data_IF_326283250872
#
_entry.id   IF_326283250872
#
_cell.length_a   1.000
_cell.length_b   1.000
_cell.length_c   1.000
_cell.angle_alpha   90.00
_cell.angle_beta   90.00
_cell.angle_gamma   90.00
#
_symmetry.space_group_name_H-M   'P 1'
#
loop_
_entity.id
_entity.type
_entity.pdbx_description
1 polymer ?
#
# COMPACT_ATOMS: atom_id res chain seq x y z
N UNK A 1 -8.50 18.38 15.70
CA UNK A 1 -8.47 16.14 15.03
C UNK A 1 -8.22 16.64 13.76
N UNK A 2 -7.46 16.00 12.94
CA UNK A 2 -6.89 16.60 10.97
C UNK A 2 -8.14 15.82 10.41
N UNK A 3 -8.34 14.71 10.81
CA UNK A 3 -9.10 13.25 10.48
C UNK A 3 -10.64 13.75 11.14
N UNK A 4 -10.82 13.80 12.30
CA UNK A 4 -12.55 14.59 12.02
C UNK A 4 -12.47 15.87 11.38
N UNK A 5 -12.32 16.87 10.75
CA UNK A 5 -12.44 17.83 9.98
C UNK A 5 -12.69 17.55 8.73
N UNK A 6 -11.81 16.73 8.42
CA UNK A 6 -11.73 15.99 6.80
C UNK A 6 -13.09 15.35 6.36
N UNK A 7 -12.99 14.60 7.69
CA UNK A 7 -14.81 13.93 7.63
C UNK A 7 -16.22 14.75 7.42
N UNK A 8 -15.68 15.56 8.52
CA UNK A 8 -16.72 16.63 8.65
C UNK A 8 -17.00 17.41 7.51
N UNK A 9 -16.25 18.21 6.37
CA UNK A 9 -16.07 18.43 4.87
C UNK A 9 -16.56 17.66 4.48
N UNK A 10 -15.70 16.29 4.49
CA UNK A 10 -15.81 15.55 2.88
C UNK A 10 -16.02 13.90 3.83
N UNK A 11 -17.47 13.93 4.56
CA UNK A 11 -17.51 12.05 4.99
C UNK A 11 -17.77 11.15 3.70
N UNK A 12 -17.64 11.14 2.63
CA UNK A 12 -16.89 10.15 1.58
C UNK A 12 -16.36 10.32 0.38
N UNK A 13 -15.17 11.09 1.31
CA UNK A 13 -13.85 11.41 1.13
C UNK A 13 -13.91 11.61 -0.76
N UNK A 14 -14.49 12.17 -1.81
CA UNK A 14 -14.91 11.77 -3.20
C UNK A 14 -13.57 12.48 -3.29
N UNK A 15 -13.07 13.29 -3.11
CA UNK A 15 -11.95 14.44 -3.29
C UNK A 15 -10.65 13.60 -3.26
N UNK A 16 -10.33 12.67 -2.55
CA UNK A 16 -9.13 11.54 -2.17
C UNK A 16 -9.12 10.77 -3.06
N UNK A 17 -8.03 10.66 -4.15
CA UNK A 17 -7.93 9.31 -4.93
C UNK A 17 -7.38 8.29 -4.40
N UNK A 18 -7.46 8.15 -2.56
CA UNK A 18 -6.65 6.90 -2.54
C UNK A 18 -4.83 6.45 -2.22
N UNK A 19 -4.64 7.46 -3.19
CA UNK A 19 -3.03 6.93 -3.81
C UNK A 19 -1.94 8.35 -2.58
N UNK A 20 -1.07 7.38 -2.13
CA UNK A 20 -0.36 8.05 -0.82
C UNK A 20 0.85 8.27 -1.55
N UNK A 21 1.55 9.18 -1.45
CA UNK A 21 2.92 9.73 -2.10
C UNK A 21 3.99 8.91 -0.83
N UNK A 22 5.06 8.75 -0.68
CA UNK A 22 6.56 9.07 0.03
C UNK A 22 6.70 10.42 -0.31
N UNK A 23 7.21 11.16 0.64
CA UNK A 23 8.00 12.41 0.60
C UNK A 23 9.56 12.04 0.34
N UNK A 24 10.29 11.10 -0.02
CA UNK A 24 11.56 10.31 0.26
C UNK A 24 12.15 10.17 2.45
N UNK A 25 11.28 10.83 2.84
CA UNK A 25 12.12 10.88 4.36
C UNK A 25 11.83 9.40 4.67
N UNK A 26 10.83 8.67 4.64
CA UNK A 26 10.37 7.43 5.00
C UNK A 26 11.41 6.52 4.38
N UNK A 27 11.83 6.92 2.73
CA UNK A 27 12.94 6.07 2.20
C UNK A 27 14.31 5.86 2.35
N UNK A 28 14.81 7.12 2.79
CA UNK A 28 15.98 7.20 3.00
C UNK A 28 16.05 6.55 4.67
N UNK A 29 15.18 6.71 5.06
CA UNK A 29 15.03 6.39 6.36
C UNK A 29 15.07 4.58 6.69
N UNK A 30 13.76 3.66 5.41
CA UNK A 30 14.41 2.45 5.54
C UNK A 30 15.61 1.92 4.64
N UNK A 31 16.45 2.91 3.85
CA UNK A 31 17.65 2.73 3.72
C UNK A 31 18.71 2.43 4.91
N UNK A 32 18.73 3.61 5.43
CA UNK A 32 19.53 3.98 6.61
C UNK A 32 19.43 3.05 7.56
N UNK A 33 18.06 2.00 8.03
CA UNK A 33 18.50 1.20 8.99
C UNK A 33 18.38 -0.02 7.93
N UNK A 34 18.37 -0.63 7.02
CA UNK A 34 19.14 -1.41 6.46
C UNK A 34 20.73 -1.36 6.23
N UNK A 35 21.11 -0.59 6.43
CA UNK A 35 22.59 0.11 6.70
C UNK A 35 23.45 -0.20 7.64
N UNK A 36 22.96 0.24 8.69
CA UNK A 36 23.02 0.17 10.10
C UNK A 36 22.55 -1.40 10.62
N UNK A 37 21.36 -2.08 10.23
CA UNK A 37 21.60 -3.37 10.64
C UNK A 37 20.42 -3.40 11.68
N UNK A 38 19.56 -2.02 11.85
CA UNK A 38 18.86 -1.59 12.84
C UNK A 38 17.43 -2.29 12.33
N UNK A 39 16.65 -2.89 12.98
CA UNK A 39 15.11 -3.06 12.88
C UNK A 39 14.43 -2.09 12.66
N UNK A 40 13.49 -1.80 11.57
CA UNK A 40 12.21 -0.62 11.22
C UNK A 40 11.18 -1.02 10.55
N UNK A 41 10.57 -2.64 11.23
CA UNK A 41 9.17 -3.33 10.52
C UNK A 41 8.28 -2.47 10.39
N UNK A 42 7.79 -1.61 11.26
CA UNK A 42 6.53 -0.67 11.47
C UNK A 42 6.87 0.72 10.30
N UNK A 43 8.13 0.98 9.71
CA UNK A 43 8.62 2.13 9.24
C UNK A 43 8.30 1.73 7.88
N UNK A 44 9.32 0.17 7.45
CA UNK A 44 9.20 -0.64 6.53
C UNK A 44 7.71 -0.64 5.71
N UNK A 45 6.92 -1.34 6.58
CA UNK A 45 5.53 -1.74 6.60
C UNK A 45 4.46 -0.47 5.87
N UNK A 46 4.66 0.32 6.62
CA UNK A 46 4.43 2.07 5.85
C UNK A 46 4.53 2.66 4.73
N UNK A 47 6.23 2.32 4.59
CA UNK A 47 6.59 2.59 3.21
C UNK A 47 5.70 1.81 1.85
N UNK A 48 5.72 0.03 2.43
CA UNK A 48 5.04 -0.55 1.25
C UNK A 48 3.81 0.13 1.34
N UNK A 49 2.99 -0.21 2.28
CA UNK A 49 1.52 0.62 2.06
C UNK A 49 1.12 1.73 0.97
N UNK A 50 1.84 2.34 1.29
CA UNK A 50 2.19 3.52 0.28
C UNK A 50 2.22 2.89 -0.86
N UNK A 51 2.98 1.90 -1.53
CA UNK A 51 3.77 1.60 -2.87
C UNK A 51 1.97 0.47 -3.33
N UNK A 52 1.56 0.01 -2.70
CA UNK A 52 0.66 -0.62 -2.72
C UNK A 52 -0.88 0.17 -3.01
N UNK A 53 -1.14 1.40 -2.35
CA UNK A 53 -1.49 2.33 -2.68
C UNK A 53 -1.58 3.19 -4.00
N UNK A 54 -0.57 2.64 -4.81
CA UNK A 54 0.19 3.30 -6.16
C UNK A 54 -0.02 2.34 -7.07
N UNK A 55 -0.70 1.04 -6.50
CA UNK A 55 -0.90 0.02 -7.32
C UNK A 55 0.19 -0.70 -7.97
N UNK A 56 1.77 -0.42 -7.33
CA UNK A 56 2.92 -1.11 -7.85
C UNK A 56 3.18 -2.40 -7.29
N UNK A 57 2.17 -3.20 -6.84
CA UNK A 57 1.81 -4.83 -6.20
C UNK A 57 0.87 -5.35 -7.06
N UNK A 58 0.21 -4.74 -8.33
CA UNK A 58 -1.15 -4.56 -9.03
C UNK A 58 -0.82 -6.46 -9.62
N UNK A 59 0.42 -6.22 -10.76
CA UNK A 59 1.03 -7.27 -11.51
C UNK A 59 1.66 -8.75 -10.54
N UNK A 60 1.91 -7.98 -9.63
CA UNK A 60 2.54 -9.72 -8.45
C UNK A 60 1.42 -10.14 -7.98
N UNK A 61 0.24 -9.09 -7.66
CA UNK A 61 -1.23 -9.88 -7.53
C UNK A 61 -1.99 -10.76 -8.74
N UNK A 62 -1.88 -10.40 -10.01
CA UNK A 62 -2.13 -11.28 -11.11
C UNK A 62 -1.44 -12.07 -11.20
N UNK A 63 -0.49 -12.48 -11.09
CA UNK A 63 0.61 -13.55 -10.84
C UNK A 63 0.24 -14.50 -10.23
N UNK A 64 0.17 -13.75 -8.53
CA UNK A 64 -1.14 -14.53 -7.23
C UNK A 64 -2.10 -15.36 -7.96
N UNK A 65 -3.13 -14.66 -8.24
CA UNK A 65 -4.61 -14.63 -9.06
C UNK A 65 -4.32 -16.13 -10.09
N UNK A 66 -3.51 -15.96 -10.32
CA UNK A 66 -3.03 -17.14 -11.96
C UNK A 66 -3.05 -18.54 -11.05
N UNK A 67 -1.94 -18.12 -10.12
CA UNK A 67 -1.31 -19.64 -9.81
C UNK A 67 -2.26 -20.49 -8.79
N UNK A 68 -3.06 -19.48 -8.15
CA UNK A 68 -4.06 -19.69 -7.10
C UNK A 68 -4.93 -20.61 -7.99
N UNK A 69 -5.68 -19.84 -8.77
CA UNK A 69 -6.14 -20.55 -10.29
C UNK A 69 -5.73 -21.81 -10.57
N UNK A 70 -4.92 -21.74 -11.02
CA UNK A 70 -3.70 -23.46 -11.48
C UNK A 70 -3.89 -24.07 -10.98
N UNK A 71 -3.14 -24.12 -9.65
CA UNK A 71 -2.92 -24.90 -8.59
C UNK A 71 -4.06 -25.25 -7.71
N UNK A 72 -4.60 -24.64 -7.46
CA UNK A 72 -5.81 -24.49 -6.34
C UNK A 72 -7.57 -24.57 -7.15
N UNK A 73 -7.65 -24.00 -8.18
CA UNK A 73 -8.67 -24.25 -8.83
C UNK A 73 -9.42 -22.71 -8.34
N UNK A 74 -8.77 -22.00 -7.51
CA UNK A 74 -9.36 -20.83 -6.93
C UNK A 74 -9.92 -19.70 -7.99
N UNK A 75 -11.24 -19.84 -8.44
CA UNK A 75 -12.10 -18.70 -9.53
C UNK A 75 -11.43 -17.26 -8.55
N UNK A 76 -11.35 -16.39 -9.31
CA UNK A 76 -11.38 -14.64 -8.96
C UNK A 76 -12.59 -14.35 -9.34
N UNK A 77 -13.38 -13.24 -8.07
CA UNK A 77 -14.13 -12.26 -8.35
C UNK A 77 -14.52 -11.67 -9.72
N UNK A 78 -15.50 -11.16 -10.60
CA UNK A 78 -14.86 -10.01 -11.21
C UNK A 78 -14.58 -8.68 -10.28
N UNK A 79 -13.98 -7.98 -11.08
CA UNK A 79 -13.69 -6.67 -10.62
C UNK A 79 -15.64 -5.77 -10.83
N UNK A 80 -15.76 -5.40 -9.41
CA UNK A 80 -16.81 -4.81 -9.40
C UNK A 80 -16.95 -3.66 -10.09
#
# INVERSE_FOLDING_TARGET
DLTAAALFESPDLKDFSGRVSDSGEGRWTAIAAIEEGVPAPVLSSALFSRFGSRDLDHFANQVLSAMRKQFGGHAEKPVG
#
